data_IF_841059490977
#
_entry.id   IF_841059490977
#
_cell.length_a   1.000
_cell.length_b   1.000
_cell.length_c   1.000
_cell.angle_alpha   90.00
_cell.angle_beta   90.00
_cell.angle_gamma   90.00
#
_symmetry.space_group_name_H-M   'P 1'
#
loop_
_entity.id
_entity.type
_entity.pdbx_description
1 polymer ?
#
# COMPACT_ATOMS: atom_id res chain seq x y z
N UNK A 1 6.81 10.44 2.35
CA UNK A 1 7.65 11.47 2.22
C UNK A 1 8.86 10.72 1.09
N UNK A 2 8.76 12.20 0.30
CA UNK A 2 9.74 11.82 -0.86
C UNK A 2 11.44 11.58 -0.48
N UNK A 3 12.04 10.87 -1.69
CA UNK A 3 13.70 10.27 -1.59
C UNK A 3 13.81 11.13 -2.90
N UNK A 4 14.29 12.39 -3.02
CA UNK A 4 14.52 12.44 -4.43
C UNK A 4 16.39 13.88 -3.88
N UNK A 5 17.17 13.26 -4.28
CA UNK A 5 18.48 14.31 -4.62
C UNK A 5 18.36 15.33 -5.00
N UNK A 6 17.78 15.35 -6.01
CA UNK A 6 17.58 16.47 -6.46
C UNK A 6 16.55 17.95 -6.13
N UNK A 7 15.58 17.27 -4.82
CA UNK A 7 14.59 18.11 -4.51
C UNK A 7 14.99 18.69 -2.95
N UNK A 8 16.44 17.78 -2.04
CA UNK A 8 16.92 18.02 -1.17
C UNK A 8 18.63 17.41 -1.35
N UNK A 9 19.47 18.10 -1.80
CA UNK A 9 20.53 18.20 -2.21
C UNK A 9 21.30 17.30 -0.96
N UNK A 10 21.15 17.68 0.21
CA UNK A 10 21.83 16.91 1.39
C UNK A 10 21.80 15.83 1.25
N UNK A 11 20.51 15.24 1.47
CA UNK A 11 20.47 13.79 2.74
C UNK A 11 19.57 12.76 1.60
N UNK A 12 18.92 14.02 0.48
CA UNK A 12 17.78 12.79 -0.13
C UNK A 12 16.33 13.00 0.18
N UNK A 13 16.22 13.42 1.04
CA UNK A 13 15.29 13.61 2.08
C UNK A 13 14.84 14.94 2.84
N UNK A 14 13.97 15.06 3.63
CA UNK A 14 13.18 15.88 4.75
C UNK A 14 14.02 15.19 5.90
N UNK A 15 14.76 15.25 6.79
CA UNK A 15 14.91 14.82 7.92
C UNK A 15 14.52 15.79 8.96
N UNK A 16 14.21 17.01 8.75
CA UNK A 16 13.48 17.81 9.90
C UNK A 16 11.71 17.10 9.87
N UNK A 17 11.53 16.83 8.92
CA UNK A 17 9.83 16.08 8.95
C UNK A 17 10.07 14.26 9.64
N UNK A 18 11.17 14.07 8.86
CA UNK A 18 10.99 12.62 9.89
C UNK A 18 11.46 12.63 11.69
N UNK A 19 12.07 13.57 11.64
CA UNK A 19 12.68 13.35 13.26
C UNK A 19 11.72 14.21 13.85
N UNK A 20 10.96 14.82 13.81
CA UNK A 20 9.60 16.10 13.88
C UNK A 20 8.37 14.54 14.16
N UNK A 21 7.72 13.85 12.75
CA UNK A 21 6.95 13.09 13.62
C UNK A 21 7.51 11.59 14.71
N UNK A 22 8.62 11.32 14.35
CA UNK A 22 9.41 10.24 15.01
C UNK A 22 9.28 11.01 16.45
N UNK A 23 9.59 12.09 17.02
CA UNK A 23 9.42 12.90 17.87
C UNK A 23 7.92 12.63 18.78
N UNK A 24 6.82 12.85 17.63
CA UNK A 24 5.62 12.91 18.04
C UNK A 24 4.85 10.91 18.26
N UNK A 25 5.71 10.23 17.70
CA UNK A 25 5.05 9.29 17.66
C UNK A 25 6.27 8.91 19.04
N UNK A 26 7.12 8.85 19.55
CA UNK A 26 7.57 8.69 20.48
C UNK A 26 7.18 9.38 22.00
N UNK A 27 6.74 10.65 21.87
CA UNK A 27 5.50 11.16 22.92
C UNK A 27 4.07 10.47 22.78
N UNK A 28 3.67 9.63 22.32
CA UNK A 28 2.50 8.88 21.75
C UNK A 28 2.71 7.69 22.45
N UNK A 29 3.85 7.29 22.56
CA UNK A 29 4.42 5.65 22.93
C UNK A 29 3.55 4.73 21.52
N UNK A 30 3.90 5.41 20.67
CA UNK A 30 3.45 4.72 19.20
C UNK A 30 4.36 4.64 18.32
N UNK A 31 4.23 3.30 17.51
CA UNK A 31 4.77 2.91 16.32
C UNK A 31 4.76 4.24 15.03
N UNK A 32 6.01 4.51 14.05
CA UNK A 32 5.93 5.08 13.28
C UNK A 32 6.08 4.32 12.05
N UNK A 33 5.00 4.04 11.14
CA UNK A 33 5.26 4.14 9.74
C UNK A 33 5.99 5.33 8.91
N UNK A 34 6.77 4.39 7.99
CA UNK A 34 7.17 5.75 7.12
C UNK A 34 7.06 5.42 5.69
N UNK A 35 6.30 5.83 4.96
CA UNK A 35 5.94 5.59 3.62
C UNK A 35 7.61 6.40 2.75
N UNK A 36 8.72 5.91 2.06
CA UNK A 36 9.63 6.86 1.52
C UNK A 36 9.20 6.43 0.30
N UNK A 37 9.22 7.87 -0.53
CA UNK A 37 8.93 7.47 -2.16
C UNK A 37 10.26 8.10 -2.98
N UNK A 38 10.24 6.90 -4.20
CA UNK A 38 11.99 7.27 -4.83
C UNK A 38 11.11 7.71 -5.83
N UNK A 39 10.94 9.76 -5.67
CA UNK A 39 10.44 10.34 -6.12
C UNK A 39 11.12 11.16 -7.57
N UNK A 40 12.95 11.38 -6.99
CA UNK A 40 13.42 11.18 -8.04
C UNK A 40 14.19 10.29 -8.74
N UNK A 41 13.27 9.33 -8.84
CA UNK A 41 13.80 8.14 -9.66
C UNK A 41 14.68 6.83 -8.50
N UNK A 42 14.72 5.48 -9.51
CA UNK A 42 15.86 4.79 -8.90
C UNK A 42 16.70 5.10 -8.85
N UNK A 43 17.11 5.31 -10.49
CA UNK A 43 18.13 5.61 -11.31
C UNK A 43 19.31 6.86 -10.27
N UNK A 44 18.31 7.50 -9.87
CA UNK A 44 19.74 8.41 -8.77
C UNK A 44 20.15 8.20 -7.87
N UNK A 45 19.64 7.08 -7.00
CA UNK A 45 19.65 7.08 -5.47
C UNK A 45 20.94 6.35 -5.78
N UNK A 46 21.79 6.50 -4.51
CA UNK A 46 23.58 6.24 -4.57
C UNK A 46 23.48 5.28 -2.93
N UNK A 47 24.26 4.77 -2.75
CA UNK A 47 24.77 3.88 -1.47
C UNK A 47 24.31 5.08 -0.67
N UNK A 48 25.20 6.52 -0.51
CA UNK A 48 24.91 7.45 -0.16
C UNK A 48 23.62 8.08 0.30
N UNK A 49 22.74 7.72 -0.24
CA UNK A 49 21.20 8.36 -0.25
C UNK A 49 20.59 7.30 0.90
N UNK A 50 21.00 5.68 0.64
CA UNK A 50 20.47 4.67 1.75
C UNK A 50 21.15 4.92 2.91
N UNK A 51 22.28 4.84 2.78
CA UNK A 51 23.04 5.71 4.29
C UNK A 51 22.22 6.40 4.97
N UNK A 52 22.20 7.45 4.01
CA UNK A 52 21.61 9.06 4.60
C UNK A 52 20.08 8.50 5.77
N UNK A 53 19.50 7.89 4.51
CA UNK A 53 17.97 7.56 5.19
C UNK A 53 18.16 6.71 6.36
N UNK A 54 19.01 5.56 6.68
CA UNK A 54 19.21 4.56 7.38
C UNK A 54 19.99 5.01 8.74
N UNK A 55 20.21 6.29 8.79
CA UNK A 55 20.84 7.21 9.67
C UNK A 55 19.84 8.21 10.09
N UNK A 56 18.92 8.61 9.32
CA UNK A 56 17.85 9.11 9.64
C UNK A 56 16.73 8.58 10.67
N UNK A 57 16.38 7.51 10.18
CA UNK A 57 15.90 5.94 11.32
C UNK A 57 16.39 5.93 12.53
N UNK A 58 17.71 5.47 12.09
CA UNK A 58 18.70 5.20 13.62
C UNK A 58 18.11 6.38 14.31
N UNK A 59 18.76 7.63 13.67
CA UNK A 59 18.28 8.98 14.84
C UNK A 59 16.98 8.80 15.59
N UNK A 60 15.51 8.70 15.37
CA UNK A 60 14.35 8.06 15.52
C UNK A 60 14.23 7.20 16.68
N UNK A 61 15.18 6.14 16.36
CA UNK A 61 15.08 4.86 17.07
C UNK A 61 15.59 4.95 18.23
N UNK A 62 16.85 5.89 18.35
CA UNK A 62 17.69 6.11 19.66
C UNK A 62 17.51 7.52 20.41
N UNK A 63 16.25 8.39 20.02
CA UNK A 63 16.45 9.55 20.33
C UNK A 63 14.58 9.51 21.46
N UNK A 64 14.29 9.02 20.40
CA UNK A 64 12.68 8.65 20.88
C UNK A 64 12.44 7.53 21.30
N UNK A 65 13.00 5.92 21.18
CA UNK A 65 12.74 4.88 21.70
C UNK A 65 11.62 4.55 20.26
N UNK A 66 11.32 4.56 19.37
CA UNK A 66 10.38 4.53 18.41
C UNK A 66 10.99 3.60 17.21
N UNK A 67 10.03 2.65 17.49
CA UNK A 67 10.16 1.35 16.26
C UNK A 67 9.87 2.04 14.87
N UNK A 68 10.51 1.40 13.51
CA UNK A 68 9.25 2.31 12.44
C UNK A 68 9.26 1.05 11.58
N UNK A 69 8.10 1.49 10.72
CA UNK A 69 8.23 0.63 9.62
C UNK A 69 8.22 1.11 8.48
N UNK A 70 9.48 0.98 7.61
CA UNK A 70 10.06 1.48 6.33
C UNK A 70 9.50 1.05 5.33
N UNK A 71 8.15 1.77 4.54
CA UNK A 71 7.51 1.12 3.73
C UNK A 71 8.40 2.01 2.12
N UNK A 72 9.43 1.36 1.92
CA UNK A 72 9.83 1.85 0.85
C UNK A 72 9.49 1.42 -0.51
N UNK A 73 9.76 2.32 -1.61
CA UNK A 73 9.19 2.34 -2.88
C UNK A 73 7.49 1.87 -2.55
N UNK A 74 6.62 2.22 -2.32
CA UNK A 74 5.72 1.27 -2.34
C UNK A 74 4.84 1.63 -3.59
N UNK A 75 3.76 0.59 -3.93
CA UNK A 75 3.22 0.26 -5.29
C UNK A 75 3.67 0.85 -6.56
N UNK A 76 4.95 -0.02 -6.46
CA UNK A 76 6.05 0.22 -7.41
C UNK A 76 5.04 -0.80 -8.48
N UNK A 77 4.16 -1.78 -8.48
CA UNK A 77 3.58 -2.40 -9.52
C UNK A 77 2.70 -1.89 -10.27
N UNK A 78 1.82 -0.27 -10.03
CA UNK A 78 1.25 0.70 -10.27
C UNK A 78 1.61 1.36 -11.72
N UNK A 79 1.03 2.40 -12.55
CA UNK A 79 1.23 3.53 -13.45
C UNK A 79 1.60 4.84 -13.18
N UNK A 80 1.47 5.04 -11.38
CA UNK A 80 1.49 6.48 -11.34
C UNK A 80 2.69 7.18 -10.78
N UNK A 81 3.65 6.28 -10.26
CA UNK A 81 4.87 6.57 -10.14
C UNK A 81 6.31 6.71 -10.74
N UNK A 82 7.62 7.37 -10.43
CA UNK A 82 8.57 7.20 -11.02
C UNK A 82 9.36 6.16 -11.28
N UNK A 83 8.99 5.43 -10.51
CA UNK A 83 10.02 3.65 -9.92
C UNK A 83 8.86 2.68 -10.20
N UNK A 84 7.46 2.78 -11.10
CA UNK A 84 6.56 1.84 -11.35
C UNK A 84 7.10 1.16 -12.19
N UNK A 85 6.62 0.28 -12.74
CA UNK A 85 6.69 -0.68 -13.51
C UNK A 85 8.57 -0.66 -13.86
N UNK A 86 9.51 -0.92 -13.48
CA UNK A 86 10.74 -1.27 -13.16
C UNK A 86 11.12 -2.13 -12.39
N UNK A 87 10.72 -3.79 -12.43
CA UNK A 87 10.90 -4.33 -10.92
C UNK A 87 12.46 -4.78 -11.14
N UNK A 88 12.92 -4.76 -12.20
CA UNK A 88 14.41 -5.08 -11.59
C UNK A 88 15.49 -4.23 -10.61
N UNK A 89 15.06 -2.90 -11.05
CA UNK A 89 15.64 -1.66 -10.90
C UNK A 89 15.35 -1.57 -8.95
N UNK A 90 13.92 -1.93 -9.07
CA UNK A 90 12.81 -1.90 -8.06
C UNK A 90 13.65 -3.20 -7.17
N UNK A 91 13.71 -4.22 -7.47
CA UNK A 91 14.54 -5.45 -6.38
C UNK A 91 15.94 -4.99 -6.02
N UNK A 92 16.77 -4.27 -7.12
CA UNK A 92 17.77 -4.06 -6.23
C UNK A 92 17.99 -2.96 -5.65
N UNK A 93 17.31 -1.53 -5.51
CA UNK A 93 17.26 -0.72 -4.75
C UNK A 93 16.66 -0.97 -3.55
N UNK A 94 15.23 -1.68 -3.36
CA UNK A 94 14.98 -2.18 -1.92
C UNK A 94 15.81 -2.96 -1.24
N UNK A 95 16.86 -4.22 -2.02
CA UNK A 95 17.57 -4.59 -1.17
C UNK A 95 19.19 -3.84 -0.73
N UNK A 96 18.97 -2.80 -1.77
CA UNK A 96 20.22 -1.83 -1.11
C UNK A 96 19.85 -0.98 0.27
N UNK A 97 18.51 -0.70 0.27
CA UNK A 97 17.81 0.21 1.51
C UNK A 97 17.97 -0.72 2.37
N UNK A 98 17.45 -2.25 2.49
CA UNK A 98 17.28 -3.49 3.45
C UNK A 98 18.93 -3.29 4.36
N UNK A 99 19.82 -3.32 3.60
CA UNK A 99 21.41 -3.42 3.76
C UNK A 99 21.58 -2.21 4.40
N UNK A 100 21.49 -1.04 3.99
CA UNK A 100 22.05 -0.09 5.17
C UNK A 100 21.61 0.13 6.22
N UNK A 101 19.97 0.34 6.53
CA UNK A 101 19.02 0.09 7.93
C UNK A 101 19.39 -0.91 8.51
N UNK A 102 20.05 -2.33 7.96
CA UNK A 102 20.46 -3.22 8.61
C UNK A 102 21.72 -3.13 9.27
N UNK A 103 22.57 -2.20 8.36
CA UNK A 103 23.63 -2.10 9.03
C UNK A 103 24.10 -0.90 10.32
N UNK A 104 22.84 -0.29 10.45
CA UNK A 104 22.94 0.40 11.48
C UNK A 104 21.81 0.40 13.04
N UNK A 105 20.75 -0.16 12.79
CA UNK A 105 19.53 -0.34 13.38
C UNK A 105 18.57 -2.00 13.16
N UNK A 106 18.13 -2.38 14.15
CA UNK A 106 16.99 -3.16 14.25
C UNK A 106 16.09 -2.84 15.24
N UNK A 107 15.64 -1.91 15.36
CA UNK A 107 14.48 -1.29 15.49
C UNK A 107 13.70 -0.70 14.14
N UNK A 108 14.25 -0.76 12.94
CA UNK A 108 12.90 -0.57 11.99
C UNK A 108 13.20 -2.07 10.81
N UNK A 109 11.95 -2.20 10.48
CA UNK A 109 11.47 -2.98 9.74
C UNK A 109 11.05 -2.52 8.10
N UNK A 110 11.80 -3.79 7.72
CA UNK A 110 11.25 -3.08 5.95
C UNK A 110 9.95 -3.90 5.47
N UNK A 111 9.08 -2.91 5.27
CA UNK A 111 7.48 -3.49 4.57
C UNK A 111 8.03 -3.40 2.92
N UNK A 112 7.57 -4.25 2.49
CA UNK A 112 7.07 -5.10 0.93
C UNK A 112 5.60 -4.08 0.38
N UNK A 113 5.35 -3.04 0.02
CA UNK A 113 3.89 -3.03 -0.35
C UNK A 113 3.27 -2.97 -1.39
N UNK A 114 3.17 -3.58 -2.66
CA UNK A 114 2.52 -2.70 -3.76
C UNK A 114 0.88 -2.63 -3.32
N UNK A 115 0.67 -2.13 -4.69
CA UNK A 115 -0.93 -1.93 -4.86
C UNK A 115 -1.66 -3.02 -4.82
N UNK A 116 -2.98 -3.13 -4.55
CA UNK A 116 -3.80 -4.17 -4.68
C UNK A 116 -3.88 -4.67 -6.39
N UNK A 117 -3.49 -5.88 -6.97
CA UNK A 117 -3.23 -6.39 -8.28
C UNK A 117 -4.58 -6.55 -9.14
N UNK A 118 -5.85 -6.21 -8.24
CA UNK A 118 -7.32 -6.89 -9.22
C UNK A 118 -7.16 -6.26 -10.57
N UNK A 119 -6.57 -4.73 -11.05
CA UNK A 119 -6.70 -4.38 -12.05
C UNK A 119 -5.83 -4.27 -12.79
N UNK A 120 -4.48 -5.33 -12.43
CA UNK A 120 -3.21 -5.53 -13.01
C UNK A 120 -3.26 -5.91 -14.41
N UNK A 121 -2.76 -5.44 -15.89
CA UNK A 121 -1.86 -3.99 -15.63
C UNK A 121 -2.92 -2.83 -15.40
N UNK A 122 -2.59 -2.04 -14.77
CA UNK A 122 -3.52 -0.84 -14.26
C UNK A 122 -3.01 0.32 -15.68
N UNK A 123 -4.80 0.62 -16.19
CA UNK A 123 -5.00 1.47 -17.17
C UNK A 123 -4.42 2.51 -17.70
N UNK A 124 -4.27 3.19 -18.94
CA UNK A 124 -4.00 4.31 -19.31
C UNK A 124 -4.25 5.62 -19.26
N UNK A 125 -5.58 5.87 -18.59
CA UNK A 125 -6.14 7.26 -18.64
C UNK A 125 -5.80 8.57 -17.91
N UNK A 126 -4.88 7.63 -16.54
CA UNK A 126 -4.05 8.85 -15.73
C UNK A 126 -2.70 8.21 -15.63
N UNK A 127 -2.17 7.69 -16.43
CA UNK A 127 -1.03 6.59 -16.21
C UNK A 127 0.39 7.80 -16.29
N UNK A 128 1.11 7.80 -15.18
CA UNK A 128 2.47 8.83 -15.75
C UNK A 128 3.37 7.94 -15.92
N UNK A 129 3.17 6.57 -16.18
CA UNK A 129 4.32 5.74 -17.01
C UNK A 129 3.81 4.51 -17.48
N UNK A 130 4.58 4.13 -18.78
CA UNK A 130 4.42 3.08 -19.47
C UNK A 130 4.80 1.94 -19.31
N UNK A 131 3.82 0.76 -19.42
CA UNK A 131 4.69 -0.69 -19.58
C UNK A 131 5.76 -0.58 -20.47
N UNK A 132 6.94 -1.34 -19.73
CA UNK A 132 7.99 -1.41 -20.46
C UNK A 132 8.00 -2.32 -21.67
N UNK A 133 8.66 -1.76 -23.04
CA UNK A 133 8.49 -2.69 -23.83
C UNK A 133 9.20 -3.80 -24.00
N UNK A 134 8.21 -4.56 -25.16
CA UNK A 134 8.41 -5.82 -25.10
C UNK A 134 10.22 -5.92 -25.19
N UNK A 135 10.71 -7.16 -25.11
CA UNK A 135 12.06 -7.63 -25.32
C UNK A 135 13.24 -7.07 -23.87
N UNK A 136 12.68 -6.17 -23.15
CA UNK A 136 13.23 -5.15 -22.42
C UNK A 136 13.23 -6.54 -20.79
N UNK A 137 14.28 -6.24 -19.99
CA UNK A 137 14.36 -7.17 -19.12
C UNK A 137 12.89 -6.80 -18.17
N UNK A 138 12.33 -6.01 -17.93
CA UNK A 138 11.32 -5.61 -17.01
C UNK A 138 10.35 -5.80 -17.83
N UNK A 139 10.36 -5.95 -19.21
CA UNK A 139 8.88 -6.36 -19.78
C UNK A 139 8.24 -8.25 -19.91
N UNK A 140 10.03 -8.76 -19.49
CA UNK A 140 10.01 -10.13 -19.70
C UNK A 140 9.78 -10.49 -18.07
N UNK A 141 10.31 -10.27 -17.32
CA UNK A 141 9.87 -9.53 -15.49
C UNK A 141 8.45 -9.77 -15.52
N UNK A 142 7.77 -9.18 -16.26
CA UNK A 142 6.54 -8.81 -15.96
C UNK A 142 4.88 -9.48 -16.82
N UNK A 143 5.66 -10.19 -18.16
CA UNK A 143 5.62 -11.52 -18.82
C UNK A 143 5.34 -12.27 -17.83
N UNK A 144 4.84 -12.77 -16.78
CA UNK A 144 4.94 -13.80 -15.80
C UNK A 144 4.51 -15.00 -16.87
N UNK A 145 3.66 -15.51 -17.49
CA UNK A 145 3.32 -16.04 -18.14
C UNK A 145 3.53 -16.33 -19.58
N UNK A 146 4.68 -15.90 -20.16
CA UNK A 146 5.13 -16.02 -21.67
C UNK A 146 4.48 -15.89 -22.85
N UNK A 147 3.11 -14.74 -22.44
CA UNK A 147 2.91 -14.85 -23.77
C UNK A 147 2.77 -13.74 -24.71
N UNK A 148 3.54 -13.07 -24.17
CA UNK A 148 4.33 -11.67 -25.17
C UNK A 148 3.49 -10.39 -25.08
N UNK A 149 2.83 -10.61 -23.70
CA UNK A 149 2.01 -9.19 -23.64
C UNK A 149 1.87 -9.20 -21.99
N UNK A 150 1.70 -7.79 -21.42
CA UNK A 150 1.52 -7.95 -19.75
C UNK A 150 0.20 -7.89 -19.88
N UNK A 151 -0.50 -8.12 -19.11
CA UNK A 151 -2.43 -8.37 -19.14
C UNK A 151 -2.91 -8.99 -17.75
N UNK A 152 -4.30 -9.13 -17.33
CA UNK A 152 -4.23 -9.64 -16.17
C UNK A 152 -4.01 -10.99 -15.72
N UNK A 153 -3.38 -11.42 -16.18
CA UNK A 153 -3.15 -13.16 -16.31
C UNK A 153 -1.72 -13.21 -15.74
N UNK A 154 -0.72 -12.49 -15.25
CA UNK A 154 0.01 -11.40 -15.15
C UNK A 154 0.30 -11.36 -13.75
N UNK A 155 1.09 -12.42 -12.79
CA UNK A 155 1.45 -12.14 -11.48
C UNK A 155 1.94 -10.49 -11.26
N UNK A 156 1.43 -9.97 -10.15
CA UNK A 156 0.80 -8.18 -9.89
C UNK A 156 2.66 -8.06 -9.33
N UNK A 157 2.67 -8.84 -8.51
CA UNK A 157 3.36 -8.98 -7.11
C UNK A 157 5.01 -9.58 -7.11
N UNK A 158 5.20 -10.88 -7.43
CA UNK A 158 6.11 -11.77 -7.67
C UNK A 158 6.98 -10.67 -8.57
N UNK A 159 7.05 -10.38 -9.81
CA UNK A 159 8.40 -9.60 -10.02
C UNK A 159 8.96 -8.15 -8.94
N UNK A 160 8.09 -8.12 -8.42
CA UNK A 160 8.34 -6.82 -7.88
C UNK A 160 9.25 -7.60 -6.27
N UNK A 161 8.85 -8.42 -5.62
CA UNK A 161 9.74 -9.15 -4.66
C UNK A 161 10.72 -9.68 -4.34
N UNK A 162 11.31 -8.36 -3.64
CA UNK A 162 12.66 -8.29 -3.27
C UNK A 162 13.36 -9.29 -2.25
N UNK A 163 12.94 -10.82 -1.79
CA UNK A 163 13.52 -11.93 -1.84
C UNK A 163 13.22 -11.79 0.02
N UNK A 164 12.80 -13.05 1.01
CA UNK A 164 12.71 -13.25 2.21
C UNK A 164 13.38 -12.95 3.14
N UNK A 165 14.87 -12.77 2.56
CA UNK A 165 15.80 -12.61 3.73
C UNK A 165 15.68 -10.96 3.54
N UNK A 166 15.41 -9.85 3.06
CA UNK A 166 15.14 -8.29 3.24
C UNK A 166 13.79 -8.06 3.30
N UNK A 167 12.66 -8.53 3.44
CA UNK A 167 11.76 -8.36 3.62
C UNK A 167 11.49 -8.97 4.74
N UNK A 168 11.10 -7.91 6.20
CA UNK A 168 9.92 -7.84 7.15
C UNK A 168 8.65 -8.23 7.56
N UNK A 169 7.84 -7.61 6.55
CA UNK A 169 6.53 -7.51 6.58
C UNK A 169 6.08 -7.52 4.70
N UNK A 170 4.98 -7.56 4.99
CA UNK A 170 4.29 -7.78 3.64
C UNK A 170 3.29 -6.40 3.76
N UNK A 171 2.83 -5.56 2.67
CA UNK A 171 2.03 -4.90 2.88
C UNK A 171 0.98 -4.66 1.83
N UNK A 172 -0.18 -4.22 1.53
CA UNK A 172 -0.90 -4.30 0.49
C UNK A 172 -1.62 -2.85 0.87
N UNK A 173 -1.51 -1.64 -0.42
CA UNK A 173 -2.31 -0.59 -0.72
C UNK A 173 -4.13 -1.12 -0.72
N UNK A 174 -4.81 -0.96 0.46
CA UNK A 174 -5.97 -1.49 -0.46
C UNK A 174 -7.21 -0.65 0.40
N UNK A 175 -8.15 0.36 -0.45
CA UNK A 175 -8.64 0.60 -0.18
C UNK A 175 -10.47 0.06 -0.76
N UNK A 176 -11.66 0.17 0.06
CA UNK A 176 -12.79 0.28 -0.42
C UNK A 176 -13.18 1.23 -1.70
N UNK A 177 -12.27 1.49 -2.25
CA UNK A 177 -12.68 1.68 -3.81
C UNK A 177 -14.68 1.63 -4.37
N UNK A 178 -15.40 2.07 -4.07
CA UNK A 178 -16.42 2.08 -5.16
C UNK A 178 -16.79 1.40 -5.92
N UNK A 179 -17.54 0.53 -6.53
CA UNK A 179 -17.90 0.07 -7.55
C UNK A 179 -18.44 1.12 -9.04
N UNK A 180 -18.38 0.69 -10.40
CA UNK A 180 -18.62 1.23 -11.02
C UNK A 180 -20.53 1.33 -10.62
N UNK A 181 -20.92 2.47 -10.88
CA UNK A 181 -22.60 2.82 -10.95
C UNK A 181 -22.62 3.22 -9.21
N UNK A 182 -21.81 3.32 -8.17
CA UNK A 182 -22.22 3.87 -6.72
C UNK A 182 -21.28 4.41 -6.46
N UNK A 183 -20.60 5.31 -5.74
CA UNK A 183 -19.76 5.81 -4.88
C UNK A 183 -20.24 5.71 -3.65
N UNK A 184 -21.15 5.84 -3.07
CA UNK A 184 -21.46 6.04 -1.68
C UNK A 184 -22.42 4.93 -1.41
N UNK A 185 -22.56 3.52 -1.94
CA UNK A 185 -23.05 2.63 -1.57
C UNK A 185 -22.26 1.99 -0.33
N UNK A 186 -22.64 0.88 -0.08
CA UNK A 186 -22.53 -0.27 1.29
C UNK A 186 -21.27 -0.62 1.01
N UNK A 187 -20.18 -1.26 1.59
CA UNK A 187 -19.12 -1.82 1.38
C UNK A 187 -19.77 -3.79 1.12
N UNK A 188 -19.19 -4.05 0.25
CA UNK A 188 -19.98 -5.65 -0.44
C UNK A 188 -19.42 -5.90 0.93
N UNK A 189 -20.22 -7.78 1.53
CA UNK A 189 -19.77 -8.18 2.33
C UNK A 189 -18.36 -8.92 2.76
N UNK A 190 -18.06 -9.04 1.45
CA UNK A 190 -16.60 -10.14 0.93
C UNK A 190 -15.56 -9.40 0.68
N UNK A 191 -15.93 -7.81 0.63
CA UNK A 191 -14.49 -7.31 -0.69
C UNK A 191 -13.13 -7.12 0.10
N UNK A 192 -13.02 -7.39 1.32
CA UNK A 192 -12.02 -7.32 2.07
C UNK A 192 -11.27 -8.55 1.59
N UNK A 193 -11.61 -9.98 1.97
CA UNK A 193 -11.54 -11.20 1.49
C UNK A 193 -11.40 -11.12 0.32
N UNK A 194 -12.06 -11.23 -0.64
CA UNK A 194 -11.75 -11.18 -2.11
C UNK A 194 -10.74 -10.07 -2.79
N UNK A 195 -10.69 -9.12 -2.63
CA UNK A 195 -9.37 -8.15 -2.82
C UNK A 195 -8.04 -8.68 -2.33
N UNK A 196 -7.89 -9.58 -0.94
CA UNK A 196 -6.82 -10.25 -0.66
C UNK A 196 -6.56 -11.29 -1.34
N UNK A 197 -7.56 -12.05 -1.95
CA UNK A 197 -7.24 -13.55 -2.61
C UNK A 197 -7.28 -13.42 -4.01
N UNK A 198 -7.73 -12.52 -4.81
CA UNK A 198 -8.08 -12.36 -6.12
C UNK A 198 -9.34 -13.40 -6.59
N UNK A 199 -10.08 -13.68 -5.78
CA UNK A 199 -11.48 -14.47 -5.53
C UNK A 199 -12.50 -13.94 -5.05
N UNK A 200 -13.60 -13.94 -5.52
CA UNK A 200 -14.96 -13.73 -5.02
C UNK A 200 -15.54 -12.97 -5.49
N UNK A 201 -17.17 -12.82 -5.51
CA UNK A 201 -18.09 -12.15 -5.98
C UNK A 201 -18.05 -10.45 -6.48
N UNK A 202 -16.98 -9.70 -5.85
CA UNK A 202 -16.66 -8.33 -6.05
C UNK A 202 -15.62 -8.76 -7.25
N UNK A 203 -15.05 -9.34 -7.45
CA UNK A 203 -13.50 -9.67 -8.35
C UNK A 203 -13.85 -8.79 -9.84
N UNK A 204 -15.08 -9.79 -10.17
CA UNK A 204 -15.76 -9.57 -11.46
C UNK A 204 -14.94 -10.28 -12.75
N UNK A 205 -13.60 -11.09 -12.37
CA UNK A 205 -13.25 -12.15 -13.10
C UNK A 205 -13.79 -13.23 -12.52
N UNK A 206 -13.62 -14.04 -13.08
CA UNK A 206 -14.03 -15.68 -13.10
C UNK A 206 -13.15 -16.35 -13.54
N UNK A 207 -11.53 -16.23 -13.48
CA UNK A 207 -10.52 -17.14 -14.62
C UNK A 207 -9.63 -17.77 -13.43
N UNK A 208 -9.32 -19.15 -13.97
CA UNK A 208 -8.39 -19.67 -13.30
C UNK A 208 -6.74 -19.36 -13.01
N UNK A 209 -6.76 -18.44 -14.58
CA UNK A 209 -5.15 -17.99 -14.65
C UNK A 209 -4.83 -16.90 -13.64
N UNK A 210 -5.60 -15.97 -13.61
CA UNK A 210 -6.17 -15.24 -13.04
C UNK A 210 -6.26 -15.16 -11.27
N UNK A 211 -7.28 -15.87 -11.06
CA UNK A 211 -6.98 -16.36 -9.55
C UNK A 211 -5.88 -16.92 -9.15
N UNK A 212 -5.14 -17.73 -10.14
CA UNK A 212 -3.72 -18.11 -9.56
C UNK A 212 -2.80 -17.38 -8.69
N UNK A 213 -2.81 -15.91 -9.74
CA UNK A 213 -1.52 -15.05 -9.49
C UNK A 213 -2.08 -14.01 -8.85
N UNK A 214 -3.32 -13.64 -8.55
CA UNK A 214 -3.97 -12.80 -7.72
C UNK A 214 -4.19 -12.74 -5.83
N UNK A 215 -3.78 -14.05 -5.68
CA UNK A 215 -3.54 -14.34 -4.04
C UNK A 215 -2.69 -13.72 -3.23
N UNK A 216 -2.68 -12.16 -3.12
CA UNK A 216 -1.58 -11.62 -2.61
C UNK A 216 -1.40 -12.61 -1.07
N UNK A 217 -2.03 -12.52 -0.22
CA UNK A 217 -2.28 -13.39 1.10
C UNK A 217 -1.83 -14.51 1.03
N UNK A 218 -2.13 -15.68 -0.06
CA UNK A 218 -1.55 -17.27 -0.42
C UNK A 218 -0.35 -17.46 -0.39
N UNK A 219 -0.12 -16.19 -1.62
CA UNK A 219 1.38 -16.16 -1.88
C UNK A 219 2.57 -15.66 -0.66
N UNK A 220 2.20 -14.24 0.06
CA UNK A 220 3.17 -13.73 0.45
C UNK A 220 2.94 -14.17 2.04
N UNK A 221 1.68 -14.56 2.18
CA UNK A 221 1.61 -14.48 4.02
C UNK A 221 1.26 -15.86 4.41
N UNK A 222 0.60 -17.01 3.66
CA UNK A 222 0.72 -17.99 4.22
C UNK A 222 1.78 -19.06 4.84
N UNK A 223 1.16 -19.72 5.65
CA UNK A 223 2.08 -20.50 5.95
C UNK A 223 2.92 -21.28 5.17
N UNK A 224 3.69 -22.02 4.65
CA UNK A 224 4.80 -22.59 3.42
C UNK A 224 5.09 -22.68 2.35
N UNK A 225 4.18 -20.49 2.57
CA UNK A 225 4.98 -19.65 1.46
C UNK A 225 5.90 -18.29 1.69
N UNK A 226 6.14 -17.28 1.56
CA UNK A 226 7.12 -16.46 1.89
C UNK A 226 6.25 -16.28 3.87
N UNK A 227 5.46 -16.57 4.52
CA UNK A 227 5.40 -16.61 5.86
C UNK A 227 5.27 -15.49 6.31
N UNK A 228 4.87 -14.10 5.92
CA UNK A 228 5.46 -12.91 6.89
C UNK A 228 4.13 -12.07 7.16
N UNK A 229 4.44 -11.68 8.36
CA UNK A 229 3.43 -10.81 9.11
C UNK A 229 3.03 -9.42 7.56
N UNK A 230 1.52 -9.50 7.64
CA UNK A 230 1.00 -9.16 6.61
C UNK A 230 0.34 -7.50 7.61
N UNK A 231 0.28 -5.93 6.62
CA UNK A 231 -0.50 -5.32 6.86
C UNK A 231 -0.86 -4.55 6.17
N UNK A 232 -2.43 -3.70 5.69
CA UNK A 232 -2.62 -2.87 5.08
C UNK A 232 -1.68 -1.56 5.80
N UNK A 233 -0.71 -0.69 4.81
CA UNK A 233 -0.09 -0.06 5.01
C UNK A 233 -0.87 1.28 5.04
N UNK A 234 -1.88 1.51 4.18
CA UNK A 234 -2.23 2.33 3.49
C UNK A 234 -3.86 1.87 3.28
N UNK A 235 -4.87 2.36 4.02
CA UNK A 235 -6.30 1.67 3.47
C UNK A 235 -7.55 2.65 4.31
N UNK A 236 -8.23 2.92 3.20
CA UNK A 236 -9.60 3.94 4.16
C UNK A 236 -11.02 3.26 3.24
N UNK A 237 -12.31 3.61 3.67
CA UNK A 237 -13.60 3.63 2.87
C UNK A 237 -14.26 5.11 2.61
N UNK A 238 -13.59 5.92 1.53
CA UNK A 238 -13.90 7.04 1.25
C UNK A 238 -15.47 7.39 1.07
N UNK A 239 -15.95 8.63 1.81
CA UNK A 239 -17.32 8.73 1.25
C UNK A 239 -17.53 10.25 0.48
N UNK A 240 -18.46 10.28 -0.86
CA UNK A 240 -18.05 11.86 -1.58
C UNK A 240 -19.41 12.66 -1.38
N UNK A 241 -19.19 13.41 -0.64
CA UNK A 241 -19.82 14.84 -0.12
C UNK A 241 -20.37 15.37 -1.32
N UNK A 242 -21.58 15.80 -1.54
CA UNK A 242 -22.67 16.34 -2.56
C UNK A 242 -22.86 15.59 -3.75
N UNK A 243 -22.30 14.16 -3.75
CA UNK A 243 -23.08 13.26 -5.21
C UNK A 243 -24.20 13.13 -4.97
N UNK A 244 -25.02 12.70 -6.26
CA UNK A 244 -26.36 12.54 -6.29
C UNK A 244 -26.45 11.01 -5.38
N UNK A 245 -27.77 11.03 -5.03
CA UNK A 245 -27.95 9.91 -4.14
C UNK A 245 -28.98 9.23 -4.91
N UNK A 246 -28.20 7.83 -5.36
CA UNK A 246 -28.92 6.47 -5.93
C UNK A 246 -29.71 5.71 -4.90
N UNK A 247 -30.16 5.25 -5.80
CA UNK A 247 -30.91 4.02 -5.01
C UNK A 247 -30.58 3.07 -3.79
N UNK A 248 -29.15 3.03 -4.00
CA UNK A 248 -28.26 1.89 -3.16
C UNK A 248 -27.59 2.87 -2.22
N UNK A 249 -27.39 4.14 -2.36
CA UNK A 249 -26.81 5.10 -1.72
C UNK A 249 -27.04 4.63 0.43
N UNK A 250 -25.77 5.03 1.15
CA UNK A 250 -25.76 4.68 2.12
C UNK A 250 -24.95 5.87 3.08
N UNK A 251 -25.12 6.05 4.50
CA UNK A 251 -24.07 7.14 5.00
C UNK A 251 -23.08 6.66 5.38
N UNK A 252 -22.17 7.83 5.20
CA UNK A 252 -20.65 7.77 5.69
C UNK A 252 -20.55 6.94 6.42
N UNK A 253 -21.07 6.93 7.85
CA UNK A 253 -20.57 6.01 9.05
C UNK A 253 -20.78 4.60 8.36
N UNK A 254 -22.10 4.22 7.77
CA UNK A 254 -22.56 2.85 7.27
C UNK A 254 -21.35 1.83 6.20
N UNK A 255 -20.59 3.09 5.55
CA UNK A 255 -19.43 2.60 4.47
C UNK A 255 -18.32 2.34 5.11
N UNK A 256 -18.12 3.20 5.86
CA UNK A 256 -16.91 3.56 7.09
C UNK A 256 -17.08 1.98 8.25
N UNK A 257 -18.19 1.75 8.90
CA UNK A 257 -18.72 0.58 9.61
C UNK A 257 -18.36 -0.49 8.85
N UNK A 258 -18.95 -0.74 7.49
CA UNK A 258 -18.95 -1.94 6.82
C UNK A 258 -17.60 -1.83 6.59
N UNK A 259 -16.27 -1.28 6.31
CA UNK A 259 -15.21 -1.67 6.17
C UNK A 259 -14.21 -2.12 7.22
N UNK A 260 -14.10 -1.46 8.19
CA UNK A 260 -13.62 -1.45 9.47
C UNK A 260 -13.87 -2.94 10.06
N UNK A 261 -15.22 -2.64 10.21
CA UNK A 261 -15.42 -4.45 10.61
C UNK A 261 -15.46 -6.09 9.67
N UNK A 262 -15.46 -5.32 8.19
CA UNK A 262 -14.24 -6.56 7.98
C UNK A 262 -13.37 -7.13 8.00
N UNK A 263 -11.70 -5.18 8.32
CA UNK A 263 -11.02 -5.75 9.15
C UNK A 263 -10.44 -6.11 10.28
N UNK A 264 -11.33 -5.45 11.02
CA UNK A 264 -11.19 -5.94 12.60
C UNK A 264 -12.12 -7.72 12.90
N UNK A 265 -13.27 -7.91 12.29
CA UNK A 265 -13.68 -8.97 12.59
C UNK A 265 -13.19 -10.39 12.91
N UNK A 266 -13.55 -11.01 13.75
CA UNK A 266 -13.13 -12.31 13.48
C UNK A 266 -12.98 -13.16 12.67
N UNK A 267 -14.02 -13.49 11.82
CA UNK A 267 -13.86 -14.30 10.43
C UNK A 267 -12.64 -13.73 9.77
N UNK A 268 -12.46 -12.58 9.45
CA UNK A 268 -10.95 -11.93 9.48
C UNK A 268 -9.77 -12.56 9.82
N UNK A 269 -9.60 -12.59 11.39
CA UNK A 269 -9.03 -12.87 12.38
C UNK A 269 -8.31 -14.15 11.82
N UNK A 270 -9.64 -15.24 11.76
CA UNK A 270 -9.62 -16.50 11.80
C UNK A 270 -8.75 -16.85 10.54
N UNK A 271 -9.21 -16.15 9.06
CA UNK A 271 -9.06 -16.39 7.68
C UNK A 271 -7.68 -15.92 7.30
N UNK A 272 -7.24 -14.75 8.09
CA UNK A 272 -6.02 -14.43 7.83
C UNK A 272 -5.19 -14.11 8.86
N UNK A 273 -4.41 -15.06 9.36
CA UNK A 273 -3.90 -14.80 10.74
C UNK A 273 -2.78 -14.26 11.34
N UNK A 274 -2.04 -13.90 9.57
CA UNK A 274 -1.24 -13.20 9.77
C UNK A 274 -1.24 -11.46 9.78
N UNK A 275 -2.58 -11.38 9.26
CA UNK A 275 -2.94 -10.20 9.24
C UNK A 275 -2.97 -9.01 10.15
N UNK A 276 -2.05 -8.38 10.61
CA UNK A 276 -1.72 -7.75 11.99
C UNK A 276 -1.50 -6.33 12.02
N UNK A 277 -1.95 -5.28 11.20
CA UNK A 277 -1.42 -3.86 11.43
C UNK A 277 -2.46 -3.32 9.97
N UNK A 278 -3.32 -2.00 9.96
CA UNK A 278 -4.30 -1.52 9.13
C UNK A 278 -3.92 0.21 9.74
N UNK A 279 -3.22 0.58 9.22
CA UNK A 279 -3.11 2.05 9.05
C UNK A 279 -4.37 2.99 8.21
N UNK A 280 -4.89 3.78 8.96
CA UNK A 280 -5.99 4.34 8.55
C UNK A 280 -5.79 5.40 7.79
N UNK A 281 -6.12 5.66 6.18
CA UNK A 281 -5.74 6.95 5.48
C UNK A 281 -6.92 8.09 6.13
N UNK A 282 -6.09 9.10 6.90
CA UNK A 282 -6.23 10.23 7.55
C UNK A 282 -6.27 11.70 6.52
N UNK A 283 -7.35 11.58 5.60
CA UNK A 283 -7.13 12.37 4.61
C UNK A 283 -8.87 12.87 4.15
N UNK A 284 -8.55 14.05 3.79
CA UNK A 284 -9.67 15.03 2.94
C UNK A 284 -9.46 14.90 1.93
N UNK A 285 -10.19 14.57 0.56
CA UNK A 285 -9.31 15.08 -0.73
C UNK A 285 -10.37 15.88 -1.73
N UNK A 286 -10.19 15.94 -2.64
CA UNK A 286 -10.91 16.65 -3.66
C UNK A 286 -10.41 15.29 -5.09
N UNK A 287 -11.74 14.34 -5.31
CA UNK A 287 -11.69 13.28 -6.38
C UNK A 287 -12.77 13.69 -7.77
N UNK A 288 -12.43 13.79 -8.76
CA UNK A 288 -13.10 14.05 -9.92
C UNK A 288 -13.67 13.10 -10.41
N UNK A 289 -14.91 11.96 -10.30
CA UNK A 289 -15.25 10.88 -10.71
C UNK A 289 -16.47 11.60 -11.80
N UNK A 290 -16.36 10.91 -13.08
CA UNK A 290 -17.33 11.47 -14.25
C UNK A 290 -17.51 13.00 -14.51
N UNK A 291 -15.92 14.20 -14.71
CA UNK A 291 -16.15 14.96 -14.39
C UNK A 291 -16.12 16.18 -13.80
N UNK A 292 -17.25 15.51 -12.26
CA UNK A 292 -17.55 16.06 -11.48
C UNK A 292 -16.55 16.11 -10.63
N UNK A 293 -15.98 17.20 -9.60
CA UNK A 293 -15.22 17.25 -8.49
C UNK A 293 -16.15 17.33 -7.47
N UNK A 294 -15.68 16.32 -6.72
CA UNK A 294 -16.45 16.32 -5.42
C UNK A 294 -15.24 16.30 -3.95
N UNK A 295 -16.04 16.46 -3.07
CA UNK A 295 -15.00 16.60 -1.89
C UNK A 295 -15.39 15.05 -0.94
N UNK A 296 -14.07 14.37 -1.09
CA UNK A 296 -13.80 12.73 -1.04
C UNK A 296 -13.25 12.95 0.25
N UNK A 297 -14.01 12.40 1.62
CA UNK A 297 -13.73 11.84 2.86
C UNK A 297 -12.82 10.48 3.20
N UNK A 298 -11.62 10.53 3.42
CA UNK A 298 -11.21 8.97 4.30
C UNK A 298 -10.96 8.85 5.50
N UNK A 299 -11.33 9.74 5.95
CA UNK A 299 -10.64 10.07 7.52
C UNK A 299 -11.32 9.32 8.48
N UNK A 300 -11.49 8.37 9.62
CA UNK A 300 -12.31 7.61 10.75
C UNK A 300 -12.48 9.71 11.61
N UNK A 301 -11.50 10.52 11.81
CA UNK A 301 -11.03 10.86 12.71
C UNK A 301 -12.08 12.31 12.61
N UNK A 302 -12.44 13.02 11.66
CA UNK A 302 -13.05 14.14 11.06
C UNK A 302 -14.46 14.06 11.72
N UNK A 303 -15.18 13.32 11.57
CA UNK A 303 -16.46 12.82 11.93
C UNK A 303 -16.73 12.32 13.12
N UNK A 304 -17.29 13.08 14.47
CA UNK A 304 -17.08 12.69 15.70
C UNK A 304 -18.24 11.13 15.76
N UNK A 305 -19.08 11.06 14.70
CA UNK A 305 -20.72 9.87 14.86
C UNK A 305 -19.47 8.83 14.05
N UNK A 306 -18.50 9.06 13.17
CA UNK A 306 -17.42 8.05 12.59
C UNK A 306 -16.52 7.73 13.54
N UNK A 307 -15.93 8.70 14.68
CA UNK A 307 -14.59 8.52 15.09
C UNK A 307 -15.47 7.38 16.53
N UNK A 308 -17.10 7.64 16.83
CA UNK A 308 -17.44 7.08 18.18
C UNK A 308 -17.79 5.64 17.66
N UNK A 309 -18.17 5.56 16.52
CA UNK A 309 -18.71 4.07 16.03
C UNK A 309 -16.81 3.37 15.74
N UNK A 310 -15.94 4.46 15.57
CA UNK A 310 -14.62 3.51 15.14
C UNK A 310 -14.14 3.26 16.46
N UNK A 311 -14.54 3.74 17.55
CA UNK A 311 -13.93 3.39 18.77
C UNK A 311 -14.93 2.34 19.26
N UNK A 312 -16.36 2.17 19.31
CA UNK A 312 -16.61 0.79 19.52
C UNK A 312 -16.35 -0.37 18.83
N UNK A 313 -15.74 0.02 17.67
CA UNK A 313 -15.33 -1.10 16.44
C UNK A 313 -13.61 -1.80 17.29
N UNK A 314 -12.99 -1.30 17.92
CA UNK A 314 -11.93 -1.47 18.36
C UNK A 314 -11.82 -2.23 19.68
N UNK A 315 -12.89 -1.39 20.79
CA UNK A 315 -13.13 -1.70 21.89
C UNK A 315 -13.75 -3.14 22.17
N UNK A 316 -14.36 -3.83 20.79
CA UNK A 316 -15.28 -5.17 21.16
C UNK A 316 -14.34 -6.21 20.99
#
# INVERSE_FOLDING_TARGET
MELNPTKYPALGFDNSSLNWFGSLAGKAGALLEVTMQPLGGLSVLTATHYANLATGLLQVNEKYGVPVYLRYGHEMNGNWCPYCYEPTEYVASFRAMAQAVRAVTNMTAMVWAPNVGIHYPFGSTDSTVAVPAAGTADFTAMDTNGNGAVDPDDDPYTPYYPGDDVVDWTGLSLYYYPLSGCYNCPVPATYFNDYLTGKGPVIGFNDSAFSAVHNFYGMFSNDGTHNKPMMLPETAAPYFYGMPVYANSTTEIAIKQGWWSQLLGSTTKTNFPKFRAAIAFEQESYTTPFDVTYLTEYSITNSSSVLAMFINLIDA
#
